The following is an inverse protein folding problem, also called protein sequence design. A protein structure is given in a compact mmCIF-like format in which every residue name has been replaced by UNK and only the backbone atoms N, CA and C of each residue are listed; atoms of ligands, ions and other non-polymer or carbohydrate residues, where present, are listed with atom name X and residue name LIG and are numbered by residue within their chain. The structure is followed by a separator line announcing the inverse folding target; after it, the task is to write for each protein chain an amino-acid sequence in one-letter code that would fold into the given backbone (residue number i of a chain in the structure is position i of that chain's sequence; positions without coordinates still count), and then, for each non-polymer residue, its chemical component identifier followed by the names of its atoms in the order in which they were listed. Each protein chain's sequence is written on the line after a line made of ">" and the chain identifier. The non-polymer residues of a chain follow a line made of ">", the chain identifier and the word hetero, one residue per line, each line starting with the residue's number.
data_IF_496538096836
#
_entry.id   IF_496538096836
#
_cell.length_a   1.000
_cell.length_b   1.000
_cell.length_c   1.000
_cell.angle_alpha   90.00
_cell.angle_beta   90.00
_cell.angle_gamma   90.00
#
_symmetry.space_group_name_H-M   'P 1'
#
loop_
_entity.id
_entity.type
_entity.pdbx_description
1 polymer ?
#
# COMPACT_ATOMS: atom_id res chain seq x y z
N UNK A 1 -14.34 -16.79 -1.62
CA UNK A 1 -14.14 -15.08 -1.51
C UNK A 1 -14.02 -15.55 -0.44
N UNK A 2 -14.32 -16.05 1.11
CA UNK A 2 -13.57 -16.66 2.48
C UNK A 2 -12.45 -16.46 2.01
N UNK A 3 -11.72 -17.67 1.30
CA UNK A 3 -10.33 -17.99 1.16
C UNK A 3 -9.28 -17.30 0.80
N UNK A 4 -9.71 -15.98 0.00
CA UNK A 4 -8.69 -14.95 -0.10
C UNK A 4 -8.61 -13.77 0.75
N UNK A 5 -9.56 -13.80 1.68
CA UNK A 5 -9.39 -12.97 2.93
C UNK A 5 -8.20 -13.88 3.95
N UNK A 6 -8.57 -15.11 3.96
CA UNK A 6 -7.65 -15.74 4.89
C UNK A 6 -6.36 -16.12 4.64
N UNK A 7 -6.06 -16.17 2.88
CA UNK A 7 -4.91 -15.80 2.42
C UNK A 7 -4.01 -14.69 2.98
N UNK A 8 -4.46 -13.63 2.43
CA UNK A 8 -4.30 -12.28 2.83
C UNK A 8 -3.76 -11.67 4.26
N UNK A 9 -4.98 -12.20 5.10
CA UNK A 9 -4.76 -12.43 7.02
C UNK A 9 -3.29 -13.30 7.11
N UNK A 10 -3.26 -14.39 6.14
CA UNK A 10 -2.33 -15.31 6.85
C UNK A 10 -0.90 -14.40 6.20
N UNK A 11 -0.78 -14.16 5.16
CA UNK A 11 0.53 -13.03 4.73
C UNK A 11 0.90 -11.77 5.76
N UNK A 12 -0.15 -11.63 6.18
CA UNK A 12 0.24 -10.35 7.06
C UNK A 12 0.48 -11.35 8.59
N UNK A 13 -0.31 -12.57 8.97
CA UNK A 13 0.23 -13.04 9.89
C UNK A 13 1.87 -13.60 9.84
N UNK A 14 2.09 -14.08 8.50
CA UNK A 14 3.61 -14.76 8.47
C UNK A 14 4.28 -13.39 8.47
N UNK A 15 3.99 -12.38 7.80
CA UNK A 15 4.83 -10.93 7.74
C UNK A 15 5.65 -10.59 9.39
N UNK A 16 4.23 -10.73 10.34
CA UNK A 16 4.42 -10.20 11.62
C UNK A 16 5.19 -11.37 12.54
N UNK A 17 5.27 -12.73 12.52
CA UNK A 17 5.63 -13.55 12.90
C UNK A 17 7.24 -14.09 12.07
N UNK A 18 7.68 -13.53 11.36
CA UNK A 18 9.13 -13.74 11.36
C UNK A 18 9.75 -12.92 10.91
N UNK A 19 10.01 -11.32 12.01
CA UNK A 19 10.51 -10.86 13.09
C UNK A 19 10.48 -10.91 14.55
N UNK A 20 10.84 -11.31 15.55
CA UNK A 20 11.54 -11.66 17.12
C UNK A 20 10.92 -10.03 17.57
N UNK A 21 11.05 -9.33 16.80
CA UNK A 21 10.79 -7.58 17.13
C UNK A 21 10.92 -6.94 15.94
N UNK A 22 9.14 -6.74 15.54
CA UNK A 22 9.54 -5.57 14.36
C UNK A 22 9.02 -4.25 15.05
N UNK A 23 10.24 -3.21 15.62
CA UNK A 23 10.47 -1.55 15.62
C UNK A 23 9.12 -1.18 15.34
N UNK A 24 7.97 -0.39 16.22
CA UNK A 24 7.04 0.15 16.20
C UNK A 24 7.41 1.24 14.92
N UNK A 25 8.50 2.04 14.91
CA UNK A 25 8.82 3.01 13.47
C UNK A 25 8.31 2.16 12.14
N UNK A 26 9.17 1.25 11.84
CA UNK A 26 9.34 -0.23 10.82
C UNK A 26 7.14 -0.52 10.64
N UNK A 27 6.83 -1.08 11.41
CA UNK A 27 4.93 -1.27 11.52
C UNK A 27 4.46 0.01 10.90
N UNK A 28 4.71 1.40 11.15
CA UNK A 28 4.01 2.80 11.10
C UNK A 28 4.84 2.70 9.22
N UNK A 29 5.75 3.16 9.33
CA UNK A 29 6.18 2.98 7.66
C UNK A 29 5.52 2.10 6.90
N UNK A 30 5.55 0.60 7.22
CA UNK A 30 4.82 0.18 6.32
C UNK A 30 3.29 -0.13 6.22
N UNK A 31 2.74 0.80 7.14
CA UNK A 31 1.06 1.30 7.12
C UNK A 31 1.36 2.09 5.98
N UNK A 32 2.04 3.19 6.38
CA UNK A 32 2.11 4.69 5.23
C UNK A 32 2.55 4.28 3.94
N UNK A 33 3.48 3.31 3.99
CA UNK A 33 3.65 3.19 2.57
C UNK A 33 2.48 2.39 1.84
N UNK A 34 1.66 1.47 2.78
CA UNK A 34 0.19 0.83 1.72
C UNK A 34 -0.07 1.66 1.68
N UNK A 35 -0.73 2.38 2.37
CA UNK A 35 -1.73 3.35 2.37
C UNK A 35 -1.59 4.12 0.96
N UNK A 36 -0.49 4.63 1.12
CA UNK A 36 -0.24 5.63 -0.19
C UNK A 36 -0.55 4.87 -1.79
N UNK A 37 0.26 3.15 -1.73
CA UNK A 37 -0.12 2.52 -3.09
C UNK A 37 -1.42 2.01 -3.11
N UNK A 38 -2.35 1.77 -1.95
CA UNK A 38 -3.86 1.27 -2.01
C UNK A 38 -4.65 2.61 -2.43
N UNK A 39 -4.44 3.77 -1.94
CA UNK A 39 -5.01 4.69 -2.44
C UNK A 39 -5.05 5.11 -3.73
N UNK A 40 -4.14 5.23 -4.45
CA UNK A 40 -3.79 5.29 -5.72
C UNK A 40 -4.20 3.80 -6.86
N UNK A 41 -4.47 2.79 -6.29
CA UNK A 41 -4.47 1.95 -6.60
C UNK A 41 -6.46 1.53 -7.10
N UNK A 42 -6.73 2.34 -6.10
CA UNK A 42 -8.33 1.98 -6.04
C UNK A 42 -9.00 3.60 -6.48
N UNK A 43 -8.06 4.38 -6.69
CA UNK A 43 -8.84 5.64 -7.01
C UNK A 43 -8.46 4.96 -9.47
N UNK A 44 -7.42 4.53 -9.24
CA UNK A 44 -6.81 4.15 -10.80
C UNK A 44 -8.35 2.92 -11.16
N UNK A 45 -8.35 2.33 -10.35
CA UNK A 45 -9.62 1.01 -10.26
C UNK A 45 -10.92 1.74 -10.63
N UNK A 46 -10.97 2.89 -9.91
CA UNK A 46 -12.40 3.40 -9.61
C UNK A 46 -12.39 4.35 -11.30
N UNK A 47 -11.33 4.61 -12.19
CA UNK A 47 -11.39 5.35 -13.50
C UNK A 47 -11.76 4.26 -14.62
N UNK A 48 -11.06 3.18 -14.24
CA UNK A 48 -11.08 1.95 -15.06
C UNK A 48 -12.89 1.29 -15.34
N UNK A 49 -13.21 1.46 -14.05
CA UNK A 49 -14.63 0.93 -13.39
C UNK A 49 -15.63 1.79 -14.26
N UNK A 50 -15.79 3.18 -14.38
CA UNK A 50 -15.96 4.27 -14.64
C UNK A 50 -16.54 4.18 -16.22
N UNK A 51 -15.27 3.47 -16.72
CA UNK A 51 -15.51 3.34 -18.46
C UNK A 51 -15.74 2.04 -18.89
N UNK A 52 -15.95 0.71 -17.87
CA UNK A 52 -15.71 -0.60 -18.29
C UNK A 52 -17.49 -0.98 -18.29
N UNK A 53 -18.47 -1.40 -19.09
CA UNK A 53 -19.43 -1.52 -19.55
C UNK A 53 -19.71 -3.09 -18.46
N UNK A 54 -20.37 -2.37 -18.26
CA UNK A 54 -21.96 -3.67 -16.84
C UNK A 54 -21.30 -3.43 -15.37
N UNK A 55 -20.27 -2.09 -15.17
CA UNK A 55 -19.95 -2.04 -13.73
C UNK A 55 -21.08 -1.33 -13.01
N UNK A 56 -21.20 -1.93 -12.20
CA UNK A 56 -22.35 -1.62 -10.78
C UNK A 56 -22.45 -0.28 -10.44
N UNK A 57 -23.22 0.45 -10.48
CA UNK A 57 -23.08 2.22 -10.08
C UNK A 57 -22.42 1.88 -9.14
N UNK A 58 -22.95 1.17 -7.50
CA UNK A 58 -22.12 2.02 -6.49
C UNK A 58 -21.02 1.18 -6.17
N UNK A 59 -20.19 0.86 -7.73
CA UNK A 59 -18.76 0.18 -7.36
C UNK A 59 -17.94 1.59 -7.39
N UNK A 60 -17.92 2.41 -8.58
CA UNK A 60 -17.29 3.42 -8.62
C UNK A 60 -17.03 4.33 -7.05
N UNK A 61 -18.40 4.49 -6.46
CA UNK A 61 -18.16 5.54 -5.45
C UNK A 61 -17.96 4.68 -4.47
N UNK A 62 -18.19 2.87 -4.63
CA UNK A 62 -16.94 2.56 -3.04
C UNK A 62 -15.55 2.58 -3.11
N UNK A 63 -15.05 2.14 -4.52
CA UNK A 63 -13.89 1.96 -4.61
C UNK A 63 -13.07 3.90 -4.21
N UNK A 64 -13.70 5.09 -4.87
CA UNK A 64 -13.26 6.07 -4.71
C UNK A 64 -13.60 6.49 -2.99
N UNK A 65 -14.29 5.88 -2.59
CA UNK A 65 -14.39 5.72 -0.74
C UNK A 65 -13.51 4.94 -0.28
N UNK A 66 -12.98 4.42 -0.65
CA UNK A 66 -11.64 3.27 -0.39
C UNK A 66 -10.34 4.10 -0.21
N UNK A 67 -10.27 4.80 -1.53
CA UNK A 67 -8.60 5.36 -1.86
C UNK A 67 -8.71 6.80 -1.15
N UNK A 68 -10.34 6.96 -0.77
CA UNK A 68 -9.84 8.25 0.33
C UNK A 68 -9.85 7.90 1.76
N UNK A 69 -10.53 6.98 2.15
CA UNK A 69 -9.99 6.69 3.27
C UNK A 69 -8.14 5.90 4.04
N UNK A 70 -8.11 5.46 2.61
CA UNK A 70 -6.89 4.85 2.98
C UNK A 70 -6.18 6.22 2.90
N UNK A 71 -5.97 7.26 2.57
CA UNK A 71 -5.29 8.77 2.19
C UNK A 71 -5.60 9.52 3.71
N UNK A 72 -6.60 9.60 4.10
CA UNK A 72 -7.22 9.86 5.35
C UNK A 72 -5.71 9.00 6.92
N UNK A 73 -6.54 7.42 6.52
CA UNK A 73 -4.84 6.80 7.18
C UNK A 73 -4.16 7.25 7.27
N UNK A 74 -3.35 7.03 5.82
CA UNK A 74 -1.68 7.51 5.47
C UNK A 74 -1.44 9.01 6.27
N UNK A 75 -2.68 9.99 6.56
CA UNK A 75 -2.13 11.38 6.85
C UNK A 75 -2.04 10.90 8.30
N UNK A 76 -2.95 10.19 9.15
CA UNK A 76 -2.91 10.42 10.39
C UNK A 76 -1.68 9.48 10.71
N UNK A 77 -1.16 8.34 10.11
CA UNK A 77 0.24 7.26 10.70
C UNK A 77 1.67 8.53 10.33
N UNK A 78 1.57 9.23 8.96
CA UNK A 78 2.05 10.06 9.02
C UNK A 78 2.31 11.75 10.10
N UNK A 79 1.53 12.10 10.70
CA UNK A 79 1.97 12.58 11.44
C UNK A 79 1.90 12.25 12.80
N UNK A 80 1.75 10.84 13.25
CA UNK A 80 2.20 9.64 14.02
C UNK A 80 4.06 10.03 13.91
N UNK A 81 3.96 9.20 12.59
CA UNK A 81 6.12 8.97 12.34
C UNK A 81 6.83 10.14 12.61
N UNK A 82 5.85 11.29 12.24
CA UNK A 82 6.51 12.53 12.66
C UNK A 82 7.14 12.88 13.91
N UNK A 83 6.13 12.48 14.83
CA UNK A 83 6.71 12.97 16.15
C UNK A 83 7.42 11.51 16.48
N UNK A 84 7.42 10.40 15.79
CA UNK A 84 8.81 9.59 16.14
C UNK A 84 9.93 10.05 15.80
N UNK A 85 10.36 11.20 14.72
CA UNK A 85 11.63 11.59 14.21
C UNK A 85 12.21 12.36 15.31
N UNK A 86 11.20 13.09 16.47
CA UNK A 86 11.56 13.69 17.06
C UNK A 86 12.51 12.69 18.31
N UNK A 87 12.19 11.51 18.17
CA UNK A 87 13.12 10.68 18.69
C UNK A 87 14.43 10.25 18.63
N UNK A 88 14.38 9.42 17.64
CA UNK A 88 15.55 8.75 16.43
C UNK A 88 15.01 8.83 15.34
N UNK A 89 15.24 10.18 14.32
CA UNK A 89 15.41 10.36 13.17
C UNK A 89 16.30 9.82 12.16
N UNK A 90 17.46 9.01 12.52
CA UNK A 90 18.18 7.98 11.76
C UNK A 90 16.98 6.67 11.48
N UNK A 91 16.59 6.05 12.41
CA UNK A 91 15.81 5.29 12.52
C UNK A 91 14.52 4.98 11.94
N UNK A 92 13.79 5.83 12.30
CA UNK A 92 12.37 6.23 11.73
C UNK A 92 12.86 6.41 9.89
N UNK A 93 13.85 7.30 9.45
CA UNK A 93 14.48 7.09 8.33
C UNK A 93 15.01 5.74 7.25
N UNK A 94 15.90 4.95 7.98
CA UNK A 94 15.84 3.98 7.55
C UNK A 94 14.65 2.73 7.40
N UNK A 95 13.73 2.96 8.56
CA UNK A 95 12.66 2.13 8.13
C UNK A 95 11.59 2.60 7.29
N UNK A 96 11.41 3.84 6.76
CA UNK A 96 10.76 4.33 5.77
C UNK A 96 11.07 3.76 4.58
N UNK A 97 12.43 3.70 4.34
CA UNK A 97 12.99 3.23 3.10
C UNK A 97 13.54 1.95 2.48
N UNK A 98 13.31 1.53 4.50
CA UNK A 98 13.72 -0.40 3.96
C UNK A 98 11.94 -0.71 3.47
N UNK A 99 10.76 -0.24 4.19
CA UNK A 99 9.96 -0.67 3.83
C UNK A 99 9.06 0.04 2.47
N UNK A 100 9.57 1.24 1.92
CA UNK A 100 9.46 1.71 1.00
C UNK A 100 10.22 0.20 -0.72
N UNK A 101 11.48 0.49 -0.24
CA UNK A 101 12.22 -0.70 -1.34
C UNK A 101 11.41 -2.18 -1.18
N UNK A 102 10.89 -2.75 0.58
CA UNK A 102 10.37 -3.72 0.19
C UNK A 102 9.11 -4.08 -0.36
N UNK A 103 8.34 -2.52 -0.91
CA UNK A 103 6.72 -2.66 -1.11
C UNK A 103 6.27 -3.70 -2.16
N UNK A 104 5.31 -4.41 -1.72
CA UNK A 104 5.28 -5.53 -2.87
C UNK A 104 3.79 -5.74 -2.01
N UNK A 105 2.32 -5.97 -2.79
CA UNK A 105 1.21 -6.07 -1.86
C UNK A 105 1.54 -7.41 -0.92
N UNK A 106 0.81 -7.11 0.19
CA UNK A 106 0.65 -7.59 1.38
C UNK A 106 0.25 -9.26 0.97
N UNK A 107 0.75 -10.37 0.96
CA UNK A 107 0.03 -12.23 0.84
C UNK A 107 0.81 -12.14 -0.92
N UNK A 108 1.13 -11.61 -1.59
CA UNK A 108 1.32 -11.74 -3.04
C UNK A 108 2.52 -12.54 -3.09
N UNK A 109 2.86 -13.23 -2.35
CA UNK A 109 3.83 -15.20 -2.37
C UNK A 109 2.51 -16.12 -2.16
N UNK A 110 1.26 -16.03 -1.10
CA UNK A 110 0.67 -16.88 -0.65
C UNK A 110 -0.82 -16.83 -1.42
N UNK A 111 -1.07 -16.03 -2.39
CA UNK A 111 -2.16 -16.08 -2.86
C UNK A 111 -2.09 -16.88 -4.55
N UNK A 112 -3.15 -18.05 -4.69
CA UNK A 112 -3.02 -18.39 -6.00
C UNK A 112 -3.22 -17.44 -7.37
N UNK A 113 -3.05 -17.10 -8.01
CA UNK A 113 -3.46 -16.84 -9.58
C UNK A 113 -3.24 -15.32 -9.02
N UNK A 114 -2.22 -14.62 -8.50
CA UNK A 114 -2.38 -13.22 -8.33
C UNK A 114 -1.12 -12.74 -9.60
N UNK A 115 -0.50 -13.78 -9.98
CA UNK A 115 0.32 -13.09 -10.87
C UNK A 115 -0.59 -12.99 -12.49
N UNK A 116 -1.61 -13.98 -12.73
CA UNK A 116 -2.66 -13.53 -13.60
C UNK A 116 -3.62 -12.03 -13.05
N UNK A 117 -3.91 -11.61 -11.82
CA UNK A 117 -4.34 -10.75 -11.60
C UNK A 117 -3.60 -9.66 -11.68
N UNK A 118 -2.25 -9.76 -11.16
CA UNK A 118 -1.07 -8.78 -11.61
C UNK A 118 -0.78 -8.03 -12.88
N UNK A 119 -1.34 -9.21 -13.43
CA UNK A 119 -1.06 -9.35 -15.42
C UNK A 119 -2.52 -7.92 -15.95
N UNK A 120 -3.02 -8.76 -15.87
CA UNK A 120 -4.96 -7.76 -15.73
C UNK A 120 -4.90 -6.75 -15.30
N UNK A 121 -4.30 -6.25 -14.20
CA UNK A 121 -4.29 -4.75 -13.45
C UNK A 121 -3.54 -3.98 -14.09
N UNK A 122 -2.06 -4.64 -14.81
CA UNK A 122 -0.51 -3.92 -15.42
C UNK A 122 -1.31 -3.28 -17.03
N UNK A 123 -1.72 -4.74 -17.35
CA UNK A 123 -2.49 -4.20 -18.91
C UNK A 123 -3.58 -3.70 -19.04
N UNK A 124 -4.16 -3.29 -18.41
CA UNK A 124 -5.87 -2.91 -17.96
C UNK A 124 -4.62 -0.87 -17.15
N UNK A 125 -3.41 -0.56 -16.83
CA UNK A 125 -3.30 0.35 -16.66
C UNK A 125 -3.28 1.15 -15.49
N UNK A 126 -3.72 0.06 -14.76
CA UNK A 126 -4.28 0.34 -12.97
C UNK A 126 -2.87 0.45 -12.26
N UNK A 127 -2.12 -0.89 -12.34
CA UNK A 127 -0.82 -0.67 -11.52
C UNK A 127 0.40 -0.89 -12.79
N UNK A 128 1.34 -0.37 -12.07
CA UNK A 128 2.87 -0.50 -13.07
C UNK A 128 3.98 -0.20 -11.92
N UNK A 129 5.34 -1.17 -12.06
CA UNK A 129 6.10 -0.72 -11.11
C UNK A 129 6.84 0.62 -10.91
N UNK A 130 6.70 1.20 -12.25
CA UNK A 130 7.03 2.71 -12.35
C UNK A 130 6.04 3.53 -11.68
N UNK A 131 5.08 3.65 -11.81
CA UNK A 131 3.84 4.55 -11.01
C UNK A 131 4.26 4.37 -9.63
N UNK A 132 4.00 2.56 -9.27
CA UNK A 132 4.02 2.45 -7.34
C UNK A 132 5.64 3.14 -7.49
N UNK A 133 7.01 3.38 -8.49
CA UNK A 133 8.22 4.00 -7.82
C UNK A 133 7.34 5.73 -7.77
N UNK A 134 6.90 6.09 -8.35
CA UNK A 134 6.73 7.64 -8.47
C UNK A 134 5.73 8.01 -7.35
N UNK A 135 5.20 7.25 -7.10
CA UNK A 135 4.13 7.27 -5.62
C UNK A 135 5.35 7.83 -4.30
N UNK A 136 6.00 6.45 -4.00
CA UNK A 136 7.18 5.92 -3.15
C UNK A 136 8.38 7.25 -3.13
N UNK A 137 8.16 7.26 -4.04
CA UNK A 137 9.17 9.12 -4.11
C UNK A 137 8.44 10.05 -3.89
N UNK A 138 7.41 10.15 -4.23
CA UNK A 138 6.63 11.30 -3.96
C UNK A 138 6.24 11.40 -2.04
N UNK A 139 5.61 9.92 -1.67
CA UNK A 139 5.74 10.15 -0.59
C UNK A 139 6.68 10.43 0.65
N UNK A 140 8.47 9.70 0.16
CA UNK A 140 9.48 10.18 0.65
C UNK A 140 10.18 11.09 0.09
N UNK A 141 9.84 11.88 -0.53
CA UNK A 141 10.21 13.75 -0.52
C UNK A 141 9.87 14.15 0.87
N UNK A 142 8.92 14.13 1.29
CA UNK A 142 7.91 14.72 2.43
C UNK A 142 9.55 14.96 3.74
N UNK A 143 10.33 13.69 3.85
CA UNK A 143 11.57 13.50 4.46
C UNK A 143 12.67 13.89 4.02
N UNK A 144 12.80 14.47 2.74
CA UNK A 144 14.53 14.33 2.02
C UNK A 144 14.66 12.84 1.56
N UNK A 145 14.03 11.96 1.31
CA UNK A 145 14.12 10.64 0.62
C UNK A 145 13.74 10.08 -0.33
N UNK A 146 14.79 9.46 -1.18
CA UNK A 146 14.60 9.21 -2.10
C UNK A 146 14.66 7.32 -2.21
N UNK A 147 14.38 6.81 -3.21
CA UNK A 147 14.52 5.36 -3.39
C UNK A 147 15.62 5.24 -4.40
#
# INVERSE_FOLDING_TARGET
>A
EMWRLEAVTRGYRQYEGTRDEIHIAEQIAMVIVHEALSADYFDRLADYAETAEGTPAGLVTTLRKVANDDRVQQQYWTELLTVALDVNEGHVKDALLGQARLASPIGAETADGLDEARRIVTEAGISSPERDREILNGLLATWDLEL
#
